data_IF_725218331738
#
_entry.id   IF_725218331738
#
_cell.length_a   1.000
_cell.length_b   1.000
_cell.length_c   1.000
_cell.angle_alpha   90.00
_cell.angle_beta   90.00
_cell.angle_gamma   90.00
#
_symmetry.space_group_name_H-M   'P 1'
#
loop_
_entity.id
_entity.type
_entity.pdbx_description
1 polymer ?
#
# COMPACT_ATOMS: atom_id res chain seq x y z
N UNK A 1 -13.10 21.02 2.78
CA UNK A 1 -13.67 20.26 3.39
C UNK A 1 -12.58 18.99 3.91
N UNK A 2 -12.36 18.58 5.28
CA UNK A 2 -11.13 18.10 6.00
C UNK A 2 -12.11 17.01 6.82
N UNK A 3 -11.68 16.23 6.65
CA UNK A 3 -12.12 14.73 7.25
C UNK A 3 -11.05 14.61 8.48
N UNK A 4 -11.36 14.78 9.91
CA UNK A 4 -10.60 14.23 11.30
C UNK A 4 -11.46 12.91 11.87
N UNK A 5 -10.85 12.04 12.08
CA UNK A 5 -10.68 10.55 13.00
C UNK A 5 -9.88 10.49 13.74
N UNK A 6 -10.01 10.05 14.97
CA UNK A 6 -9.06 9.72 15.94
C UNK A 6 -8.91 8.21 16.92
N UNK A 7 -7.59 7.56 16.78
CA UNK A 7 -7.80 6.09 17.02
C UNK A 7 -6.53 6.46 18.36
N UNK A 8 -6.55 4.94 19.11
CA UNK A 8 -5.22 5.15 20.01
C UNK A 8 -4.61 3.70 19.94
N UNK A 9 -3.19 3.66 20.29
CA UNK A 9 -2.13 2.84 19.78
C UNK A 9 -2.38 1.49 21.17
N UNK A 10 -1.54 0.61 21.23
CA UNK A 10 -1.07 0.22 22.64
C UNK A 10 -0.28 0.44 23.49
N UNK A 11 -0.17 1.57 23.00
CA UNK A 11 0.82 2.78 24.13
C UNK A 11 0.17 3.83 24.60
N UNK A 12 -1.32 3.66 25.00
CA UNK A 12 -2.26 4.73 25.44
C UNK A 12 -1.62 6.23 24.45
N UNK A 13 -1.75 6.23 23.60
CA UNK A 13 -1.12 7.64 22.37
C UNK A 13 -2.48 7.64 21.58
N UNK A 14 -2.83 9.06 21.77
CA UNK A 14 -4.26 9.43 20.70
C UNK A 14 -3.29 10.09 19.36
N UNK A 15 -4.11 8.82 18.37
CA UNK A 15 -3.39 9.71 17.10
C UNK A 15 -4.64 9.93 15.76
N UNK A 16 -4.82 10.77 15.07
CA UNK A 16 -6.40 11.18 14.06
C UNK A 16 -6.06 10.10 13.20
N UNK A 17 -7.00 8.43 12.69
CA UNK A 17 -6.90 7.94 11.52
C UNK A 17 -7.57 8.51 10.68
N UNK A 18 -6.88 8.14 9.58
CA UNK A 18 -7.48 7.62 8.22
C UNK A 18 -6.75 7.52 7.12
N UNK A 19 -6.47 5.93 7.24
CA UNK A 19 -5.72 4.43 6.61
C UNK A 19 -4.75 5.24 5.70
N UNK A 20 -3.96 5.37 6.48
CA UNK A 20 -2.93 5.22 5.05
C UNK A 20 -1.67 3.75 5.77
N UNK A 21 -1.91 2.85 4.93
CA UNK A 21 -1.10 1.89 5.35
C UNK A 21 0.52 2.42 5.53
N UNK A 22 0.86 1.90 6.14
CA UNK A 22 2.41 2.34 6.27
C UNK A 22 2.96 0.66 5.54
N UNK A 23 3.53 1.16 4.20
CA UNK A 23 4.26 0.11 3.96
C UNK A 23 5.64 0.73 3.95
N UNK A 24 6.80 -0.16 3.24
CA UNK A 24 8.45 -0.24 3.22
C UNK A 24 8.39 0.96 2.13
N UNK A 25 9.12 1.89 2.22
CA UNK A 25 9.69 3.11 1.43
C UNK A 25 10.02 2.81 0.14
N UNK A 26 10.69 1.45 -0.04
CA UNK A 26 11.79 0.74 -1.15
C UNK A 26 9.84 0.29 -2.21
N UNK A 27 8.99 -0.03 -1.44
CA UNK A 27 7.93 -0.43 -2.27
C UNK A 27 7.14 0.48 -2.47
N UNK A 28 7.18 1.87 -2.16
CA UNK A 28 6.76 3.17 -2.49
C UNK A 28 7.32 3.46 -3.64
N UNK A 29 8.81 3.73 -4.10
CA UNK A 29 9.61 3.57 -4.88
C UNK A 29 8.96 2.81 -5.91
N UNK A 30 9.38 1.73 -5.73
CA UNK A 30 8.86 0.58 -6.85
C UNK A 30 7.12 1.15 -7.24
N UNK A 31 6.38 0.93 -6.55
CA UNK A 31 4.83 1.41 -6.79
C UNK A 31 5.25 2.91 -8.31
N UNK A 32 6.06 3.49 -7.86
CA UNK A 32 6.24 5.18 -8.89
C UNK A 32 7.13 4.90 -9.94
N UNK A 33 7.69 4.08 -10.06
CA UNK A 33 8.43 3.59 -10.87
C UNK A 33 7.22 2.98 -11.90
N UNK A 34 6.68 1.48 -11.34
CA UNK A 34 5.70 1.09 -12.00
C UNK A 34 4.17 1.96 -12.60
N UNK A 35 3.65 3.30 -11.77
CA UNK A 35 2.93 3.78 -12.18
C UNK A 35 3.55 4.92 -13.69
N UNK A 36 4.99 5.31 -13.33
CA UNK A 36 5.21 5.81 -14.66
C UNK A 36 5.83 4.76 -15.77
N UNK A 37 5.84 3.56 -15.81
CA UNK A 37 5.85 2.32 -17.02
C UNK A 37 4.29 2.29 -17.43
N UNK A 38 3.20 2.54 -16.71
CA UNK A 38 1.85 2.18 -16.54
C UNK A 38 1.78 0.63 -16.02
N UNK A 39 2.83 -0.24 -16.04
CA UNK A 39 2.59 -1.95 -15.36
C UNK A 39 2.38 -1.80 -14.01
N UNK A 40 1.76 -0.72 -13.64
CA UNK A 40 1.26 -0.81 -12.03
C UNK A 40 -0.05 -1.57 -11.98
N UNK A 41 -0.94 -1.13 -13.48
CA UNK A 41 -1.54 -2.17 -13.26
C UNK A 41 -2.17 -3.92 -13.44
N UNK A 42 -0.91 -4.35 -13.48
CA UNK A 42 -0.18 -5.98 -12.90
C UNK A 42 0.20 -5.89 -12.01
N UNK A 43 -0.17 -5.33 -10.98
CA UNK A 43 0.70 -5.72 -9.23
C UNK A 43 -0.36 -5.05 -8.61
N UNK A 44 -0.27 -5.92 -7.46
CA UNK A 44 -1.32 -5.91 -5.92
C UNK A 44 -0.03 -5.88 -4.91
N UNK A 45 -0.50 -4.65 -3.87
CA UNK A 45 0.43 -4.70 -2.67
C UNK A 45 -0.05 -6.05 -1.84
N UNK A 46 0.80 -6.95 -1.47
CA UNK A 46 0.55 -8.12 -0.63
C UNK A 46 0.65 -7.38 0.85
N UNK A 47 -0.10 -7.51 1.87
CA UNK A 47 0.63 -6.84 3.00
C UNK A 47 1.18 -7.85 4.16
N UNK A 48 1.27 -9.26 3.69
CA UNK A 48 1.47 -10.08 4.46
C UNK A 48 3.04 -10.70 3.94
N UNK A 49 3.53 -10.05 2.84
CA UNK A 49 4.73 -10.26 2.28
C UNK A 49 5.69 -8.64 2.10
N UNK A 50 4.62 -7.30 2.50
CA UNK A 50 5.20 -6.22 2.12
C UNK A 50 6.05 -6.14 0.93
N UNK A 51 5.00 -6.41 -0.33
CA UNK A 51 5.42 -6.54 -1.55
C UNK A 51 4.32 -5.98 -2.46
N UNK A 52 4.96 -5.82 -3.64
CA UNK A 52 4.16 -5.37 -4.83
C UNK A 52 4.29 -6.73 -5.72
N UNK A 53 3.22 -7.87 -5.97
CA UNK A 53 3.50 -9.14 -6.79
C UNK A 53 2.58 -8.68 -8.01
N UNK A 54 2.88 -9.65 -8.42
CA UNK A 54 2.30 -9.86 -10.03
C UNK A 54 0.73 -10.06 -9.71
N UNK A 55 -0.50 -10.16 -10.71
CA UNK A 55 -1.07 -10.73 -10.70
C UNK A 55 -1.41 -11.65 -11.37
N UNK A 56 -1.59 -13.06 -10.91
CA UNK A 56 -1.43 -14.51 -11.80
C UNK A 56 -2.60 -14.01 -12.83
N UNK A 57 -2.41 -14.10 -14.03
CA UNK A 57 -3.60 -14.29 -14.79
C UNK A 57 -3.42 -15.54 -15.30
N UNK A 58 -4.48 -16.56 -15.17
CA UNK A 58 -4.43 -17.41 -14.72
C UNK A 58 -5.07 -18.03 -16.33
N UNK A 59 -3.92 -17.55 -17.14
CA UNK A 59 -4.19 -17.65 -18.76
C UNK A 59 -2.82 -17.61 -19.35
N UNK A 60 -1.49 -17.91 -19.18
CA UNK A 60 -0.21 -17.72 -19.65
C UNK A 60 -0.06 -19.58 -19.28
N UNK A 61 -0.65 -20.45 -19.69
CA UNK A 61 -0.29 -21.94 -19.72
C UNK A 61 -0.97 -22.21 -21.34
#
# INVERSE_FOLDING_TARGET
MRLDITQIDRKDRDYDPSEWFVVPLNVIDQAIDLIISGDIVGYVYDARSQKLIRHSRAGDL
#
